data_IF_071582516677
#
_entry.id   IF_071582516677
#
_cell.length_a   1.000
_cell.length_b   1.000
_cell.length_c   1.000
_cell.angle_alpha   90.00
_cell.angle_beta   90.00
_cell.angle_gamma   90.00
#
_symmetry.space_group_name_H-M   'P 1'
#
loop_
_entity.id
_entity.type
_entity.pdbx_description
1 polymer ?
#
# COMPACT_ATOMS: atom_id res chain seq x y z
N UNK A 1 -8.62 25.77 0.43
CA UNK A 1 -6.90 25.18 0.74
C UNK A 1 -7.04 24.17 0.21
N UNK A 2 -5.41 23.62 0.28
CA UNK A 2 -4.59 22.37 -0.93
C UNK A 2 -4.29 21.58 0.93
N UNK A 3 -4.25 20.28 1.18
CA UNK A 3 -4.04 19.41 1.59
C UNK A 3 -3.33 18.04 1.47
N UNK A 4 -2.06 17.50 2.53
CA UNK A 4 -1.35 16.72 2.18
C UNK A 4 -2.29 15.86 3.73
N UNK A 5 -2.56 14.41 3.00
CA UNK A 5 -2.50 13.69 4.03
C UNK A 5 -0.96 12.47 3.85
N UNK A 6 -0.30 12.98 4.64
CA UNK A 6 0.57 12.31 5.31
C UNK A 6 0.68 11.01 6.07
N UNK A 7 1.27 9.87 5.65
CA UNK A 7 1.29 8.15 6.37
C UNK A 7 2.72 8.25 6.66
N UNK A 8 3.50 8.23 7.50
CA UNK A 8 4.28 7.71 8.01
C UNK A 8 4.94 6.27 8.21
N UNK A 9 5.41 5.77 7.20
CA UNK A 9 6.11 4.39 7.45
C UNK A 9 4.81 3.20 7.48
N UNK A 10 4.51 3.50 6.49
CA UNK A 10 2.80 2.60 5.76
C UNK A 10 3.49 1.08 5.45
N UNK A 11 2.87 -0.01 6.28
CA UNK A 11 3.22 -1.18 6.25
C UNK A 11 2.05 -2.07 6.75
N UNK A 12 2.07 -3.37 6.46
CA UNK A 12 1.00 -4.30 6.59
C UNK A 12 1.32 -5.20 7.28
N UNK A 13 0.74 -6.66 7.98
CA UNK A 13 1.06 -7.39 8.29
C UNK A 13 -0.16 -8.21 8.42
N UNK A 14 -0.27 -9.61 8.29
CA UNK A 14 -0.67 -10.54 8.35
C UNK A 14 -2.19 -10.94 8.45
N UNK A 15 -2.70 -10.03 9.68
CA UNK A 15 -3.84 -10.04 10.20
C UNK A 15 -4.35 -8.87 10.47
N UNK A 16 -4.00 -7.47 9.71
CA UNK A 16 -3.73 -6.27 9.59
C UNK A 16 -5.52 -6.29 8.31
N UNK A 17 -6.75 -5.83 8.85
CA UNK A 17 -7.73 -5.58 7.80
C UNK A 17 -7.70 -4.48 7.36
N UNK A 18 -6.80 -3.71 7.91
CA UNK A 18 -6.75 -2.33 7.62
C UNK A 18 -6.27 -1.70 6.00
N UNK A 19 -5.68 -2.89 5.48
CA UNK A 19 -5.66 -2.34 4.39
C UNK A 19 -6.20 -2.52 3.43
N UNK A 20 -7.63 -2.93 3.38
CA UNK A 20 -8.62 -3.01 2.85
C UNK A 20 -9.57 -1.95 2.38
N UNK A 21 -9.94 -1.05 4.00
CA UNK A 21 -10.07 0.39 4.45
C UNK A 21 -9.08 1.22 3.56
N UNK A 22 -7.88 0.77 3.78
CA UNK A 22 -7.21 2.62 3.15
C UNK A 22 -7.46 2.34 1.50
N UNK A 23 -7.13 0.79 0.69
CA UNK A 23 -8.15 0.47 -0.37
C UNK A 23 -9.34 1.55 -1.09
N UNK A 24 -10.06 0.78 -0.26
CA UNK A 24 -11.51 1.65 -0.56
C UNK A 24 -11.46 3.12 -0.46
N UNK A 25 -10.48 3.69 0.75
CA UNK A 25 -10.24 5.20 0.36
C UNK A 25 -10.23 5.63 -0.85
N UNK A 26 -8.53 5.32 -1.56
CA UNK A 26 -7.89 5.39 -2.39
C UNK A 26 -9.25 5.43 -3.73
N UNK A 27 -9.55 4.08 -3.91
CA UNK A 27 -10.79 3.75 -4.87
C UNK A 27 -12.35 4.82 -5.01
N UNK A 28 -11.93 5.55 -3.64
CA UNK A 28 -13.33 6.60 -3.50
C UNK A 28 -14.39 5.27 -3.55
N UNK A 29 -14.55 4.20 -2.89
CA UNK A 29 -16.11 3.26 -2.64
C UNK A 29 -16.34 3.77 -1.30
N UNK A 30 -15.95 4.66 -0.76
CA UNK A 30 -17.15 5.41 0.53
C UNK A 30 -17.76 6.30 0.04
N UNK A 31 -16.17 7.62 0.34
CA UNK A 31 -16.36 8.93 -0.45
C UNK A 31 -15.32 9.38 -1.47
N UNK A 32 -15.53 9.95 -2.88
CA UNK A 32 -14.24 10.26 -3.16
C UNK A 32 -13.37 11.11 -3.15
N UNK A 33 -12.08 10.89 -3.29
CA UNK A 33 -10.83 11.86 -2.58
C UNK A 33 -11.06 13.30 -2.98
N UNK A 34 -11.79 14.29 -1.82
CA UNK A 34 -11.51 15.39 -2.11
C UNK A 34 -10.50 16.05 -3.24
N UNK A 35 -10.76 17.38 -4.23
CA UNK A 35 -10.18 17.11 -4.93
C UNK A 35 -9.15 18.21 -4.50
N UNK A 36 -9.08 18.60 -3.66
CA UNK A 36 -8.13 19.47 -2.56
C UNK A 36 -7.05 18.81 -1.53
N UNK A 37 -7.35 17.58 -1.89
CA UNK A 37 -6.31 16.68 -1.24
C UNK A 37 -6.26 15.25 -1.85
N UNK A 38 -4.59 15.47 -1.51
CA UNK A 38 -3.82 14.38 -2.25
C UNK A 38 -3.23 13.72 -0.92
N UNK A 39 -2.96 12.20 -1.07
CA UNK A 39 -2.47 11.35 -0.26
C UNK A 39 -0.62 10.72 -0.07
N UNK A 40 -0.02 10.85 0.53
CA UNK A 40 1.65 10.49 0.55
C UNK A 40 1.84 9.60 1.86
N UNK A 41 2.63 8.41 1.42
CA UNK A 41 3.03 7.63 1.72
C UNK A 41 4.70 6.58 1.97
N UNK A 42 4.60 6.80 3.25
CA UNK A 42 6.67 6.61 2.97
C UNK A 42 6.17 4.91 3.62
N UNK A 43 6.84 3.88 2.95
CA UNK A 43 7.54 2.41 3.36
C UNK A 43 8.41 1.99 3.08
N UNK A 44 9.57 1.41 4.58
CA UNK A 44 10.67 1.10 4.44
C UNK A 44 10.44 -0.39 4.35
N UNK A 45 9.26 -0.99 3.74
CA UNK A 45 9.30 -2.36 3.00
C UNK A 45 9.51 -2.13 1.71
N UNK A 46 9.81 -3.00 0.57
CA UNK A 46 9.88 -3.16 -0.68
C UNK A 46 8.63 -3.23 -1.55
N UNK A 47 7.69 -4.10 -0.59
CA UNK A 47 6.45 -4.05 -0.82
C UNK A 47 5.75 -3.58 0.32
N UNK A 48 4.60 -3.30 0.37
CA UNK A 48 3.71 -2.52 1.36
C UNK A 48 2.86 -3.89 2.41
N UNK A 49 2.84 -4.98 1.78
CA UNK A 49 2.56 -6.33 2.41
C UNK A 49 4.04 -7.47 2.34
N UNK A 50 3.90 -7.60 3.59
CA UNK A 50 4.98 -8.92 3.34
C UNK A 50 5.17 -9.90 2.57
N UNK A 51 6.23 -10.14 2.33
CA UNK A 51 6.54 -11.49 1.19
C UNK A 51 5.83 -13.02 2.07
N UNK A 52 6.24 -13.13 3.25
CA UNK A 52 5.59 -14.26 3.64
C UNK A 52 3.66 -14.52 3.79
N UNK A 53 3.47 -13.29 3.75
CA UNK A 53 1.77 -13.07 3.94
C UNK A 53 1.15 -13.78 2.56
N UNK A 54 2.16 -13.54 1.29
CA UNK A 54 2.14 -13.63 -0.57
C UNK A 54 2.24 -15.03 -0.34
N UNK A 55 2.88 -15.32 0.19
CA UNK A 55 3.43 -17.80 0.05
C UNK A 55 2.77 -17.61 0.81
N UNK A 56 2.45 -17.47 1.84
CA UNK A 56 1.20 -17.89 2.90
C UNK A 56 -0.34 -18.24 2.65
N UNK A 57 -0.71 -17.43 1.73
CA UNK A 57 -1.47 -17.49 1.10
C UNK A 57 -1.81 -17.96 -0.10
N UNK A 58 -0.65 -17.79 -0.58
CA UNK A 58 -0.21 -18.41 -2.06
C UNK A 58 -0.93 -20.24 -1.61
N UNK A 59 0.01 -20.08 -0.97
CA UNK A 59 0.11 -21.97 -0.22
C UNK A 59 -1.52 -22.37 0.00
N UNK A 60 -2.33 -21.30 0.88
CA UNK A 60 -3.07 -22.04 1.75
C UNK A 60 -4.79 -21.55 0.42
N UNK A 61 -4.87 -20.38 -0.48
CA UNK A 61 -5.90 -20.21 -1.18
C UNK A 61 -6.46 -21.36 -2.09
N UNK A 62 -7.62 -21.29 -2.24
CA UNK A 62 -7.78 -22.17 -3.30
C UNK A 62 -7.50 -21.22 -4.98
N UNK A 63 -7.57 -20.42 -4.82
CA UNK A 63 -7.20 -19.26 -6.65
C UNK A 63 -5.69 -18.86 -5.42
N UNK A 64 -4.29 -19.31 -5.84
CA UNK A 64 -3.64 -18.66 -5.30
C UNK A 64 -3.35 -16.82 -6.33
N UNK A 65 -3.69 -17.21 -7.34
CA UNK A 65 -3.03 -15.87 -8.67
C UNK A 65 -4.22 -14.91 -8.10
N UNK A 66 -5.56 -14.88 -7.54
CA UNK A 66 -6.46 -13.80 -7.38
C UNK A 66 -6.09 -13.24 -6.06
N UNK A 67 -5.37 -13.99 -4.54
CA UNK A 67 -5.02 -13.41 -3.45
C UNK A 67 -3.85 -12.73 -3.88
N UNK A 68 -2.96 -12.47 -4.51
CA UNK A 68 -1.88 -12.25 -4.86
C UNK A 68 -2.45 -10.72 -5.57
N UNK A 69 -3.50 -10.82 -6.51
CA UNK A 69 -3.58 -9.60 -7.26
C UNK A 69 -4.03 -8.74 -6.06
N UNK A 70 -4.75 -9.27 -5.06
CA UNK A 70 -6.06 -8.19 -4.72
C UNK A 70 -4.80 -7.56 -3.35
N UNK A 71 -3.53 -7.94 -2.92
CA UNK A 71 -2.47 -7.35 -2.13
C UNK A 71 -1.70 -6.67 -3.12
N UNK A 72 -1.38 -6.78 -4.25
CA UNK A 72 -0.93 -6.01 -5.50
C UNK A 72 -1.61 -4.52 -5.51
N UNK A 73 -2.70 -4.90 -5.78
CA UNK A 73 -3.67 -3.70 -6.13
C UNK A 73 -3.72 -2.58 -5.31
N UNK A 74 -3.55 -2.35 -4.08
CA UNK A 74 -3.42 -1.09 -3.44
C UNK A 74 -1.99 -0.78 -3.42
N UNK A 75 -0.85 -1.07 -4.21
CA UNK A 75 0.54 -0.73 -4.63
C UNK A 75 -0.24 0.32 -5.54
N UNK A 76 -0.53 -0.29 -6.43
CA UNK A 76 -1.24 0.17 -7.99
C UNK A 76 -1.94 1.35 -8.16
N UNK A 77 -2.83 1.66 -6.45
CA UNK A 77 -3.53 2.84 -6.25
C UNK A 77 -2.51 4.34 -6.06
N UNK A 78 -1.38 3.88 -6.07
CA UNK A 78 -0.43 4.84 -5.84
C UNK A 78 0.23 5.42 -7.22
N UNK A 79 -0.29 6.48 -7.55
CA UNK A 79 -0.06 7.14 -9.25
C UNK A 79 1.43 7.02 -9.34
N UNK A 80 2.46 7.33 -8.46
CA UNK A 80 3.99 7.58 -8.49
C UNK A 80 4.25 6.92 -7.38
N UNK A 81 5.36 6.11 -7.59
CA UNK A 81 6.29 5.53 -7.24
C UNK A 81 7.52 5.70 -6.63
N UNK A 82 8.11 6.18 -5.78
CA UNK A 82 10.01 6.87 -5.64
C UNK A 82 10.47 6.20 -4.61
N UNK A 83 11.44 5.74 -5.40
CA UNK A 83 12.37 4.67 -5.03
C UNK A 83 14.11 5.42 -4.15
N UNK A 84 13.86 5.47 -3.08
CA UNK A 84 15.13 5.71 -2.26
C UNK A 84 16.47 4.71 -2.48
N UNK A 85 17.69 4.97 -3.20
CA UNK A 85 18.62 4.55 -2.69
C UNK A 85 19.08 4.67 -1.65
N UNK A 86 19.93 3.85 -1.30
CA UNK A 86 21.02 4.44 0.47
C UNK A 86 21.55 5.45 0.14
N UNK A 87 21.41 6.52 0.67
CA UNK A 87 22.42 7.60 0.89
C UNK A 87 23.67 7.12 1.38
N UNK A 88 24.63 7.36 0.76
CA UNK A 88 26.38 7.18 0.97
C UNK A 88 26.64 8.21 2.36
N UNK A 89 26.69 7.20 3.29
CA UNK A 89 26.92 8.35 4.39
C UNK A 89 27.70 9.87 4.60
N UNK A 90 28.06 10.25 2.98
CA UNK A 90 29.47 11.05 2.44
C UNK A 90 28.19 12.09 1.26
N UNK A 91 26.88 11.99 1.66
CA UNK A 91 25.49 12.99 0.67
C UNK A 91 24.69 13.68 2.04
#
# INVERSE_FOLDING_TARGET
FHFIVFIDDLSFDGNDASYKSLKAVLEGGIEGRPENVILYATSNRRHLLARDMIENERSTAINPGEAVEEKVSLSDRFGLWLGFHRCSQDE
#
